data_IF_140492007719
#
_entry.id   IF_140492007719
#
_cell.length_a   1.000
_cell.length_b   1.000
_cell.length_c   1.000
_cell.angle_alpha   90.00
_cell.angle_beta   90.00
_cell.angle_gamma   90.00
#
_symmetry.space_group_name_H-M   'P 1'
#
loop_
_entity.id
_entity.type
_entity.pdbx_description
1 polymer ?
#
# COMPACT_ATOMS: atom_id res chain seq x y z
N UNK A 1 -9.17 12.27 -20.33
CA UNK A 1 -9.40 13.12 -18.97
C UNK A 1 -8.91 14.68 -19.47
N UNK A 2 -9.37 15.46 -18.59
CA UNK A 2 -9.19 16.67 -18.73
C UNK A 2 -7.28 17.35 -18.33
N UNK A 3 -6.80 18.03 -19.38
CA UNK A 3 -5.03 18.46 -19.15
C UNK A 3 -4.47 18.28 -17.70
N UNK A 4 -5.44 18.72 -16.54
CA UNK A 4 -4.80 19.01 -15.73
C UNK A 4 -4.87 17.73 -14.68
N UNK A 5 -5.84 16.69 -14.67
CA UNK A 5 -5.86 15.44 -14.80
C UNK A 5 -4.60 14.44 -15.06
N UNK A 6 -4.65 14.76 -16.30
CA UNK A 6 -3.42 14.15 -16.96
C UNK A 6 -2.17 14.02 -16.33
N UNK A 7 -1.75 15.64 -15.85
CA UNK A 7 -0.70 15.83 -15.25
C UNK A 7 -0.55 15.61 -14.20
N UNK A 8 -1.39 15.50 -13.52
CA UNK A 8 -1.63 15.45 -12.12
C UNK A 8 -1.02 13.58 -11.51
N UNK A 9 -1.55 12.96 -12.86
CA UNK A 9 -1.51 11.31 -12.33
C UNK A 9 -0.35 11.20 -12.87
N UNK A 10 0.91 11.91 -14.04
CA UNK A 10 2.32 11.64 -13.47
C UNK A 10 3.26 12.16 -12.81
N UNK A 11 2.19 13.38 -11.51
CA UNK A 11 3.24 13.71 -10.65
C UNK A 11 2.83 12.85 -9.32
N UNK A 12 2.09 11.42 -9.68
CA UNK A 12 1.66 10.28 -8.52
C UNK A 12 2.65 9.03 -8.66
N UNK A 13 3.16 8.40 -8.08
CA UNK A 13 4.56 7.44 -7.75
C UNK A 13 3.92 6.27 -6.82
N UNK A 14 4.19 4.88 -6.84
CA UNK A 14 4.25 4.30 -5.83
C UNK A 14 5.74 3.93 -5.49
N UNK A 15 5.88 3.69 -4.16
CA UNK A 15 6.86 3.38 -3.70
C UNK A 15 7.62 2.10 -4.09
N UNK A 16 8.77 1.04 -3.60
CA UNK A 16 9.48 -0.19 -3.70
C UNK A 16 9.44 -0.52 -2.43
N UNK A 17 8.52 -2.03 -2.73
CA UNK A 17 8.82 -2.47 -1.42
C UNK A 17 8.77 -3.98 -1.40
N UNK A 18 9.71 -4.55 -0.85
CA UNK A 18 9.67 -6.29 -0.90
C UNK A 18 8.98 -6.64 0.50
N UNK A 19 7.84 -7.54 0.43
CA UNK A 19 7.21 -7.65 1.62
C UNK A 19 8.19 -9.29 1.87
N UNK A 20 8.84 -9.55 3.17
CA UNK A 20 9.11 -11.02 3.12
C UNK A 20 8.69 -11.48 4.46
N UNK A 21 8.22 -12.94 3.72
CA UNK A 21 7.65 -13.87 4.93
C UNK A 21 8.61 -15.12 5.43
N UNK A 22 9.38 -14.91 6.60
CA UNK A 22 10.28 -15.98 6.63
C UNK A 22 9.66 -16.88 8.29
N UNK A 23 9.29 -18.19 7.74
CA UNK A 23 8.89 -19.15 8.81
C UNK A 23 9.82 -20.20 9.52
N UNK A 24 9.62 -20.66 10.47
CA UNK A 24 10.19 -21.56 11.78
C UNK A 24 9.46 -22.54 12.12
N UNK A 25 10.15 -23.79 13.07
CA UNK A 25 9.77 -24.31 13.25
C UNK A 25 8.52 -24.01 14.35
N UNK A 26 8.96 -23.33 15.23
CA UNK A 26 8.86 -21.79 16.13
C UNK A 26 8.85 -20.63 16.03
N UNK A 27 8.12 -19.90 16.82
CA UNK A 27 8.05 -18.95 17.30
C UNK A 27 9.24 -18.12 18.23
N UNK A 28 10.98 -18.71 17.92
CA UNK A 28 11.54 -18.59 18.95
C UNK A 28 12.24 -17.25 19.29
N UNK A 29 11.77 -16.29 18.96
CA UNK A 29 11.80 -15.01 19.36
C UNK A 29 10.78 -14.87 20.70
N UNK A 30 9.89 -15.99 20.81
CA UNK A 30 9.09 -15.82 22.11
C UNK A 30 9.63 -16.11 23.03
N UNK A 31 10.09 -17.09 23.10
CA UNK A 31 11.19 -18.28 23.96
C UNK A 31 12.07 -16.90 24.85
N UNK A 32 12.45 -15.84 23.96
CA UNK A 32 13.72 -15.28 24.04
C UNK A 32 12.94 -13.76 24.66
N UNK A 33 11.85 -13.76 25.46
CA UNK A 33 10.80 -12.65 25.62
C UNK A 33 10.57 -11.65 24.52
N UNK A 34 10.92 -12.05 23.27
CA UNK A 34 10.09 -11.11 22.35
C UNK A 34 9.25 -10.43 21.50
N UNK A 35 8.49 -9.53 21.50
CA UNK A 35 6.93 -9.88 21.13
C UNK A 35 6.84 -10.07 19.61
N UNK A 36 8.44 -10.05 18.94
CA UNK A 36 8.47 -10.07 17.35
C UNK A 36 8.25 -9.25 16.90
N UNK A 37 8.03 -7.61 17.06
CA UNK A 37 7.78 -6.07 16.33
C UNK A 37 9.73 -5.83 16.73
N UNK A 38 10.06 -5.69 15.77
CA UNK A 38 11.46 -4.41 15.57
C UNK A 38 11.32 -3.15 14.62
N UNK A 39 12.13 -2.55 14.38
CA UNK A 39 12.44 -1.72 14.20
C UNK A 39 13.92 -0.74 14.00
N UNK A 40 14.39 -0.79 12.86
CA UNK A 40 15.97 -0.05 12.84
C UNK A 40 16.06 1.21 11.49
N UNK A 41 16.23 2.30 11.88
CA UNK A 41 16.27 2.56 10.24
C UNK A 41 17.82 1.99 9.74
N UNK A 42 18.77 1.60 9.77
CA UNK A 42 19.88 0.83 9.94
C UNK A 42 20.07 -0.28 9.29
N UNK A 43 19.01 -0.89 9.64
CA UNK A 43 18.75 -2.46 9.02
C UNK A 43 18.43 -2.53 7.43
N UNK A 44 18.48 -3.46 6.83
CA UNK A 44 18.01 -3.98 5.57
C UNK A 44 16.42 -3.79 5.98
N UNK A 45 16.17 -5.11 7.03
CA UNK A 45 14.95 -5.18 7.15
C UNK A 45 14.83 -4.22 8.01
N UNK A 46 13.68 -3.15 8.12
CA UNK A 46 13.68 -1.68 8.60
C UNK A 46 12.37 -1.95 9.29
N UNK A 47 11.90 -2.82 9.19
CA UNK A 47 10.74 -2.98 9.78
C UNK A 47 9.97 -4.36 10.09
N UNK A 48 10.31 -5.19 11.17
CA UNK A 48 9.48 -6.52 11.08
C UNK A 48 8.63 -6.63 12.24
N UNK A 49 7.55 -7.78 12.23
CA UNK A 49 6.39 -8.40 13.11
C UNK A 49 6.41 -9.70 12.88
N UNK A 50 6.07 -9.89 14.44
CA UNK A 50 5.42 -11.30 14.22
C UNK A 50 3.99 -11.71 13.73
N UNK A 51 4.07 -12.89 13.04
CA UNK A 51 2.90 -12.92 11.87
C UNK A 51 2.34 -14.01 11.59
N UNK A 52 2.36 -14.75 13.15
CA UNK A 52 2.25 -16.23 13.36
C UNK A 52 0.89 -15.49 13.51
N UNK A 53 0.22 -17.18 12.56
CA UNK A 53 -1.36 -17.75 12.35
C UNK A 53 -1.77 -17.78 13.87
N UNK A 54 -3.06 -17.43 14.02
CA UNK A 54 -3.87 -18.03 15.63
C UNK A 54 -3.85 -19.33 15.50
N UNK A 55 -3.54 -20.27 16.43
CA UNK A 55 -3.07 -21.46 16.80
C UNK A 55 -2.00 -21.99 15.79
N UNK A 56 -1.19 -21.21 15.57
CA UNK A 56 0.13 -21.95 14.82
C UNK A 56 1.09 -22.24 15.33
N UNK A 57 1.63 -23.71 15.48
CA UNK A 57 2.52 -23.90 16.02
C UNK A 57 4.20 -23.39 15.72
N UNK A 58 4.25 -23.50 14.59
CA UNK A 58 5.25 -22.66 13.72
C UNK A 58 5.37 -21.06 13.87
N UNK A 59 6.60 -20.31 14.07
CA UNK A 59 6.72 -18.95 14.18
C UNK A 59 6.66 -18.31 12.83
N UNK A 60 5.74 -17.31 12.35
CA UNK A 60 5.79 -16.70 11.02
C UNK A 60 6.31 -15.15 11.29
N UNK A 61 7.67 -14.63 10.50
CA UNK A 61 7.81 -13.49 11.10
C UNK A 61 7.67 -12.55 9.46
N UNK A 62 7.45 -11.94 9.48
CA UNK A 62 6.83 -10.65 8.57
C UNK A 62 7.95 -9.65 8.62
N UNK A 63 8.55 -9.30 7.41
CA UNK A 63 9.79 -8.05 7.36
C UNK A 63 9.21 -7.39 6.13
N UNK A 64 9.97 -5.83 5.78
CA UNK A 64 10.00 -4.84 4.88
C UNK A 64 11.36 -4.42 4.62
N UNK A 65 11.40 -4.44 3.19
CA UNK A 65 12.60 -3.39 2.26
C UNK A 65 12.10 -2.87 1.37
N UNK A 66 12.33 -1.54 1.98
CA UNK A 66 11.50 -0.32 1.00
C UNK A 66 12.88 0.20 0.44
N UNK A 67 12.44 1.11 -0.40
CA UNK A 67 12.75 2.61 -0.79
C UNK A 67 14.15 2.12 -1.47
N UNK A 68 14.87 2.55 -1.01
CA UNK A 68 16.84 2.60 -2.15
C UNK A 68 16.90 1.50 -1.64
N UNK A 69 16.57 0.84 -0.20
CA UNK A 69 17.16 0.00 -0.23
C UNK A 69 16.56 -1.66 -0.82
N UNK A 70 15.16 -1.60 -1.60
CA UNK A 70 14.69 -2.00 -2.78
C UNK A 70 15.49 -1.66 -3.67
N UNK A 71 15.78 -0.95 -4.40
CA UNK A 71 16.36 -0.51 -5.51
C UNK A 71 17.85 -1.74 -5.08
N UNK A 72 18.70 -1.22 -4.55
CA UNK A 72 19.66 -2.14 -3.98
C UNK A 72 20.10 -3.51 -4.20
N UNK A 73 18.75 -3.97 -3.26
CA UNK A 73 18.69 -5.49 -3.37
C UNK A 73 18.00 -5.86 -4.64
N UNK A 74 17.30 -5.49 -5.78
CA UNK A 74 16.93 -5.80 -6.85
C UNK A 74 17.72 -5.87 -7.96
N UNK A 75 19.26 -5.32 -7.91
CA UNK A 75 20.10 -5.91 -8.45
C UNK A 75 20.94 -7.10 -8.15
N UNK A 76 21.09 -7.87 -7.01
CA UNK A 76 21.56 -8.70 -6.87
C UNK A 76 20.33 -10.09 -6.64
N UNK A 77 21.34 -11.13 -7.21
CA UNK A 77 20.26 -12.68 -7.22
C UNK A 77 19.67 -12.59 -6.22
N UNK A 78 18.49 -14.01 -6.35
CA UNK A 78 17.60 -14.08 -5.46
C UNK A 78 18.35 -14.75 -4.18
N UNK A 79 19.25 -15.64 -4.30
CA UNK A 79 19.85 -16.36 -3.14
C UNK A 79 20.68 -14.90 -2.83
N UNK A 80 21.64 -13.74 -2.88
CA UNK A 80 21.98 -13.08 -2.01
C UNK A 80 21.15 -12.38 -1.68
N UNK A 81 19.96 -11.81 -2.13
CA UNK A 81 18.91 -10.91 -1.47
C UNK A 81 18.59 -11.56 -0.21
N UNK A 82 17.98 -12.71 -0.50
CA UNK A 82 17.33 -13.61 0.93
C UNK A 82 18.68 -13.48 2.04
N UNK A 83 19.94 -14.15 1.86
CA UNK A 83 21.53 -14.18 2.45
C UNK A 83 21.29 -12.96 3.14
N UNK A 84 21.36 -11.32 2.87
CA UNK A 84 21.22 -10.33 3.44
C UNK A 84 20.24 -9.92 4.10
N UNK A 85 18.74 -10.00 3.39
CA UNK A 85 17.63 -10.08 4.21
C UNK A 85 17.59 -11.43 5.75
N UNK A 86 17.91 -12.18 5.71
CA UNK A 86 18.09 -12.80 6.63
C UNK A 86 18.98 -12.72 7.67
N UNK A 87 20.10 -12.32 7.03
CA UNK A 87 21.06 -11.12 8.19
C UNK A 87 20.54 -10.33 9.05
N UNK A 88 20.20 -9.40 8.38
CA UNK A 88 19.34 -8.13 8.81
C UNK A 88 18.12 -8.93 9.64
N UNK A 89 17.50 -9.47 9.50
CA UNK A 89 17.01 -10.06 10.50
C UNK A 89 17.62 -10.70 11.54
N UNK A 90 18.47 -11.18 11.43
CA UNK A 90 19.16 -11.85 12.70
C UNK A 90 19.63 -11.05 13.24
N UNK A 91 19.88 -9.71 13.44
CA UNK A 91 20.47 -8.81 14.16
C UNK A 91 19.35 -8.22 15.01
N UNK A 92 18.20 -8.66 15.08
CA UNK A 92 16.99 -8.61 15.86
C UNK A 92 16.89 -9.51 17.13
N UNK A 93 16.89 -10.53 16.17
CA UNK A 93 16.42 -12.48 16.90
C UNK A 93 17.68 -13.30 17.18
N UNK A 94 18.32 -12.76 16.61
CA UNK A 94 19.77 -13.76 16.74
C UNK A 94 19.68 -14.83 15.82
N UNK A 95 20.95 -15.85 15.50
CA UNK A 95 21.64 -16.57 14.16
C UNK A 95 20.37 -17.58 14.00
N UNK A 96 19.38 -17.64 14.89
CA UNK A 96 18.18 -18.48 14.45
C UNK A 96 17.48 -18.21 13.01
N UNK A 97 17.45 -17.04 13.29
CA UNK A 97 16.53 -15.95 12.48
C UNK A 97 17.18 -16.04 10.64
N UNK A 98 18.29 -16.49 10.85
CA UNK A 98 18.79 -17.16 9.71
C UNK A 98 18.49 -18.28 8.77
N UNK A 99 18.13 -19.20 9.65
CA UNK A 99 17.14 -20.71 9.04
C UNK A 99 15.71 -20.86 9.04
N UNK A 100 14.99 -20.22 8.29
CA UNK A 100 13.66 -20.19 7.98
C UNK A 100 13.73 -22.09 7.42
N UNK A 101 12.26 -22.15 7.87
CA UNK A 101 11.68 -23.59 7.06
C UNK A 101 11.03 -23.02 5.73
N UNK A 102 10.36 -21.66 5.43
CA UNK A 102 9.94 -21.57 4.41
C UNK A 102 10.48 -19.81 4.44
N UNK A 103 10.76 -19.63 3.47
CA UNK A 103 11.16 -18.15 2.99
C UNK A 103 10.16 -17.80 1.73
N UNK A 104 9.66 -16.72 1.58
CA UNK A 104 9.08 -15.98 0.25
C UNK A 104 9.02 -14.65 0.44
N UNK A 105 9.39 -13.76 -0.48
CA UNK A 105 9.32 -12.57 -1.09
C UNK A 105 8.37 -12.21 -1.69
N UNK A 106 7.13 -11.21 -2.02
CA UNK A 106 6.58 -10.80 -2.01
C UNK A 106 6.87 -9.33 -2.63
N UNK A 107 7.61 -8.86 -3.82
CA UNK A 107 8.17 -7.75 -4.75
C UNK A 107 6.69 -7.13 -5.31
N UNK A 108 6.80 -5.93 -4.79
CA UNK A 108 5.26 -5.57 -5.32
C UNK A 108 5.49 -4.28 -6.20
N UNK A 109 7.05 -4.09 -6.81
CA UNK A 109 7.18 -3.86 -7.84
C UNK A 109 7.06 -4.53 -9.22
N UNK A 110 7.13 -5.59 -9.43
CA UNK A 110 6.93 -6.56 -10.30
C UNK A 110 5.45 -6.77 -10.44
N UNK A 111 4.76 -6.63 -9.76
CA UNK A 111 3.04 -7.01 -9.78
C UNK A 111 2.44 -5.58 -10.98
N UNK A 112 2.25 -6.24 -12.03
CA UNK A 112 1.47 -5.78 -13.40
C UNK A 112 0.62 -4.40 -12.64
N UNK A 113 -0.34 -4.72 -12.01
CA UNK A 113 -1.36 -4.03 -11.92
C UNK A 113 -1.58 -2.56 -11.02
N UNK A 114 -0.51 -3.09 -9.51
CA UNK A 114 0.00 -2.25 -8.09
C UNK A 114 1.67 -1.30 -8.72
N UNK A 115 2.14 -2.30 -9.34
CA UNK A 115 3.71 -1.44 -9.86
C UNK A 115 4.50 -0.47 -8.78
N UNK A 116 4.09 -1.26 -7.23
CA UNK A 116 4.82 -0.65 -6.46
C UNK A 116 3.87 -1.00 -5.44
N UNK A 117 4.18 -0.39 -3.88
CA UNK A 117 3.28 -0.27 -2.83
C UNK A 117 3.98 0.66 -1.55
N UNK A 118 3.59 0.89 -0.64
CA UNK A 118 2.14 0.44 -0.16
C UNK A 118 1.38 1.59 -0.77
N UNK A 119 1.58 2.87 -1.24
CA UNK A 119 0.76 3.67 -1.62
C UNK A 119 1.18 5.08 -2.07
N UNK A 120 0.60 5.02 -3.14
CA UNK A 120 0.88 6.32 -4.10
C UNK A 120 1.71 7.47 -3.25
N UNK A 121 2.44 8.18 -3.35
CA UNK A 121 3.21 9.62 -3.10
C UNK A 121 2.62 10.45 -4.10
N UNK A 122 3.11 12.25 -3.78
CA UNK A 122 3.52 12.87 -5.07
C UNK A 122 4.91 13.23 -5.03
N UNK A 123 5.50 13.64 -5.92
CA UNK A 123 6.76 14.45 -6.74
C UNK A 123 6.94 15.50 -5.76
N UNK A 124 8.18 15.89 -6.04
CA UNK A 124 8.41 17.38 -5.09
C UNK A 124 7.54 18.65 -5.75
N UNK A 125 6.90 18.49 -4.69
CA UNK A 125 6.13 20.26 -4.89
C UNK A 125 4.18 20.06 -5.91
N UNK A 126 4.42 18.36 -6.20
CA UNK A 126 3.17 17.70 -6.65
C UNK A 126 1.63 17.96 -5.77
N UNK A 127 1.88 17.37 -4.50
CA UNK A 127 0.66 17.35 -3.57
C UNK A 127 0.27 19.16 -3.40
N UNK A 128 0.78 20.35 -3.28
CA UNK A 128 0.46 21.54 -3.23
C UNK A 128 -0.18 22.08 -4.94
N UNK A 129 0.64 21.61 -5.72
CA UNK A 129 -0.09 21.99 -7.20
C UNK A 129 -1.66 21.31 -7.82
N UNK A 130 -1.47 19.79 -7.18
CA UNK A 130 -2.39 19.00 -7.50
C UNK A 130 -3.84 18.37 -6.35
N UNK A 131 -3.28 18.42 -5.40
CA UNK A 131 -3.43 17.88 -4.19
C UNK A 131 -5.14 18.13 -3.95
N UNK A 132 -5.47 19.51 -4.34
CA UNK A 132 -7.44 19.94 -4.60
C UNK A 132 -7.78 19.13 -5.61
N UNK A 133 -6.82 18.62 -6.74
CA UNK A 133 -7.80 18.18 -7.99
C UNK A 133 -7.62 16.64 -7.80
N UNK A 134 -7.36 15.82 -6.69
CA UNK A 134 -7.46 14.59 -6.49
C UNK A 134 -8.73 13.70 -6.47
N UNK A 135 -9.68 14.62 -6.05
CA UNK A 135 -11.10 13.69 -5.76
C UNK A 135 -12.02 14.77 -6.97
N UNK A 136 -11.49 15.38 -7.96
CA UNK A 136 -12.41 15.87 -8.82
C UNK A 136 -12.38 15.02 -9.73
N UNK A 137 -14.34 14.66 -9.61
CA UNK A 137 -14.72 14.23 -10.45
C UNK A 137 -14.55 14.67 -12.34
N UNK A 138 -15.00 13.76 -13.37
CA UNK A 138 -14.43 14.05 -14.43
C UNK A 138 -15.72 13.60 -15.66
N UNK A 139 -16.63 14.48 -15.47
CA UNK A 139 -18.05 14.45 -15.92
C UNK A 139 -18.78 13.43 -14.96
N UNK A 140 -19.09 11.60 -15.57
CA UNK A 140 -19.47 10.59 -15.12
C UNK A 140 -18.63 9.72 -14.46
N UNK A 141 -17.47 9.92 -14.34
CA UNK A 141 -16.26 9.52 -13.99
C UNK A 141 -16.02 9.45 -12.39
N UNK A 142 -15.96 9.21 -11.37
CA UNK A 142 -15.65 9.43 -9.99
C UNK A 142 -14.76 8.54 -9.59
N UNK A 143 -13.48 8.73 -8.74
CA UNK A 143 -12.53 8.01 -8.19
C UNK A 143 -12.66 7.65 -7.09
N UNK A 144 -11.84 6.56 -6.55
CA UNK A 144 -12.15 5.87 -5.08
C UNK A 144 -10.52 5.38 -4.92
N UNK A 145 -9.39 5.48 -4.20
CA UNK A 145 -8.80 4.80 -3.62
C UNK A 145 -8.06 4.55 -2.15
N UNK A 146 -7.82 3.81 -1.13
CA UNK A 146 -6.61 4.66 0.02
C UNK A 146 -5.94 5.92 -0.16
N UNK A 147 -5.41 6.12 -1.60
CA UNK A 147 -4.21 7.66 -1.59
C UNK A 147 -5.25 8.36 -2.12
N UNK A 148 -6.10 8.27 -1.71
CA UNK A 148 -7.07 9.99 -1.64
C UNK A 148 -6.86 10.69 -0.09
N UNK A 149 -6.41 11.67 0.06
CA UNK A 149 -7.37 11.89 1.02
C UNK A 149 -7.94 12.16 1.86
N UNK A 150 -8.02 11.63 3.20
CA UNK A 150 -9.31 11.02 3.99
C UNK A 150 -8.61 10.49 4.89
N UNK A 151 -9.90 10.11 5.82
CA UNK A 151 -9.34 9.46 7.27
C UNK A 151 -9.47 8.07 6.64
N UNK A 152 -8.36 7.14 7.10
CA UNK A 152 -7.54 6.04 6.74
C UNK A 152 -6.47 6.11 5.63
N UNK A 153 -6.61 7.17 5.61
CA UNK A 153 -5.10 7.54 4.05
C UNK A 153 -4.40 6.46 3.89
N UNK A 154 -4.11 5.94 3.02
CA UNK A 154 -3.08 4.81 2.30
C UNK A 154 -2.91 3.89 3.24
N UNK A 155 -4.20 3.24 3.85
CA UNK A 155 -4.29 1.78 4.48
C UNK A 155 -5.72 1.35 3.58
N UNK A 156 -6.32 0.07 4.22
CA UNK A 156 -6.86 -0.87 3.68
C UNK A 156 -8.15 0.06 4.38
N UNK A 157 -8.56 0.59 5.40
CA UNK A 157 -9.63 1.56 6.26
C UNK A 157 -9.61 2.80 5.18
N UNK A 158 -9.05 3.14 4.55
CA UNK A 158 -9.34 4.73 3.75
C UNK A 158 -9.82 4.01 2.18
N UNK A 159 -9.18 2.38 1.47
CA UNK A 159 -10.12 2.25 0.60
C UNK A 159 -11.21 2.35 0.82
N UNK A 160 -11.67 1.31 1.68
CA UNK A 160 -13.42 0.83 2.04
C UNK A 160 -13.84 2.89 2.27
N UNK A 161 -13.44 3.51 3.16
CA UNK A 161 -14.10 4.52 3.20
C UNK A 161 -14.46 5.52 1.93
N UNK A 162 -13.29 5.96 1.31
CA UNK A 162 -13.06 6.53 0.17
C UNK A 162 -14.20 5.74 -0.94
N UNK A 163 -14.26 4.26 -1.32
CA UNK A 163 -15.23 3.43 -2.23
C UNK A 163 -16.49 3.74 -1.45
N UNK A 164 -17.19 3.60 -0.59
CA UNK A 164 -18.28 4.14 0.16
C UNK A 164 -18.49 5.75 -0.02
N UNK A 165 -17.99 6.54 -0.04
CA UNK A 165 -17.85 8.48 -0.42
C UNK A 165 -18.02 8.32 -1.66
N UNK A 166 -17.56 7.62 -2.71
CA UNK A 166 -17.66 7.66 -3.72
C UNK A 166 -19.08 7.21 -4.70
N UNK A 167 -19.38 6.54 -3.83
CA UNK A 167 -20.82 5.61 -3.95
C UNK A 167 -21.47 6.48 -3.82
N UNK A 168 -21.61 7.29 -2.51
CA UNK A 168 -22.66 8.28 -1.95
C UNK A 168 -23.05 9.71 -3.16
N UNK A 169 -21.91 9.81 -3.44
CA UNK A 169 -21.39 11.10 -4.08
C UNK A 169 -22.36 10.70 -5.90
N UNK A 170 -21.88 9.66 -6.25
CA UNK A 170 -22.96 9.36 -7.48
C UNK A 170 -24.37 9.05 -7.19
N UNK A 171 -24.62 8.34 -5.90
CA UNK A 171 -26.11 8.27 -5.73
C UNK A 171 -26.85 9.88 -5.71
N UNK A 172 -25.86 10.64 -5.00
CA UNK A 172 -26.66 12.19 -4.98
C UNK A 172 -26.70 12.91 -6.22
N UNK A 173 -25.84 12.49 -7.19
CA UNK A 173 -25.61 13.22 -8.04
C UNK A 173 -26.92 12.76 -9.44
N UNK A 174 -27.25 11.51 -9.29
CA UNK A 174 -28.21 10.69 -9.97
C UNK A 174 -29.37 11.46 -9.52
N UNK A 175 -29.89 11.84 -8.31
CA UNK A 175 -30.89 11.74 -7.50
C UNK A 175 -31.16 13.39 -7.61
N UNK A 176 -29.83 14.40 -7.99
CA UNK A 176 -30.01 15.54 -8.40
C UNK A 176 -30.69 15.95 -9.87
N UNK A 177 -29.80 15.15 -10.88
CA UNK A 177 -30.14 15.16 -12.00
C UNK A 177 -31.43 14.58 -12.34
N UNK A 178 -32.30 13.70 -11.71
CA UNK A 178 -33.59 13.48 -11.67
C UNK A 178 -34.55 14.57 -11.30
N UNK A 179 -34.02 14.98 -10.15
CA UNK A 179 -35.07 15.69 -9.25
C UNK A 179 -35.40 17.49 -10.37
N UNK A 180 -34.32 17.67 -11.31
CA UNK A 180 -34.12 19.04 -12.46
C UNK A 180 -34.47 18.65 -13.74
N UNK A 181 -34.50 17.07 -14.12
CA UNK A 181 -35.77 16.84 -15.04
C UNK A 181 -36.94 17.04 -14.84
N UNK A 182 -37.14 16.62 -13.41
CA UNK A 182 -38.95 16.71 -13.63
C UNK A 182 -39.08 18.13 -12.98
N UNK A 183 -38.01 19.12 -12.87
CA UNK A 183 -38.32 20.42 -12.66
C UNK A 183 -38.48 21.52 -13.78
N UNK A 184 -38.32 21.06 -15.09
CA UNK A 184 -38.13 21.45 -16.50
C UNK A 184 -39.79 21.28 -16.74
N UNK A 185 -40.95 22.36 -16.91
CA UNK A 185 -41.76 22.40 -17.20
C UNK A 185 -41.39 21.66 -19.11
N UNK A 186 -42.85 20.51 -19.18
CA UNK A 186 -43.24 20.35 -20.76
C UNK A 186 -43.39 21.58 -20.71
N UNK A 187 -42.99 21.84 -21.92
CA UNK A 187 -42.65 23.23 -22.50
C UNK A 187 -43.58 22.51 -24.00
N UNK A 188 -44.85 22.16 -23.33
CA UNK A 188 -46.16 22.03 -24.48
C UNK A 188 -46.06 22.97 -26.40
N UNK A 189 -46.03 22.27 -27.24
CA UNK A 189 -45.97 23.20 -28.30
C UNK A 189 -47.33 24.08 -28.89
N UNK A 190 -46.27 25.29 -29.16
CA UNK A 190 -47.01 25.80 -30.33
C UNK A 190 -46.68 25.42 -31.68
#
# INVERSE_FOLDING_TARGET
LPRRQHQMHQHLSMGFVIKVHAVYDRPFWREQGLSGTAFSPYELVHEAYDNTNHADERGTLVGFVSDQNADDVFELSAEERKQRILESLSHYYGPEAKNPVVYYESDWGTEEWTRGAYAASFDMGGLHRYGKDLRSAVGPIHFACSDLAGAGYQHVDGAIRMGRLAASQILEADRSAVADELREPALDGA
#
